data_IF_531512975763
#
_entry.id   IF_531512975763
#
_cell.length_a   1.000
_cell.length_b   1.000
_cell.length_c   1.000
_cell.angle_alpha   90.00
_cell.angle_beta   90.00
_cell.angle_gamma   90.00
#
_symmetry.space_group_name_H-M   'P 1'
#
loop_
_entity.id
_entity.type
_entity.pdbx_description
1 polymer ?
#
# COMPACT_ATOMS: atom_id res chain seq x y z
N UNK A 1 46.15 -42.50 -34.09
CA UNK A 1 45.38 -42.31 -33.05
C UNK A 1 43.76 -42.18 -33.92
N UNK A 2 42.79 -42.93 -34.07
CA UNK A 2 41.51 -43.17 -34.65
C UNK A 2 40.16 -42.42 -34.18
N UNK A 3 39.73 -41.19 -34.24
CA UNK A 3 38.99 -41.14 -32.98
C UNK A 3 37.68 -41.15 -33.44
N UNK A 4 36.78 -42.06 -33.26
CA UNK A 4 35.60 -42.65 -33.68
C UNK A 4 34.17 -41.34 -33.64
N UNK A 5 33.52 -40.98 -34.37
CA UNK A 5 32.20 -40.16 -34.48
C UNK A 5 31.24 -40.72 -33.15
N UNK A 6 30.87 -39.72 -32.13
CA UNK A 6 29.85 -40.33 -31.42
C UNK A 6 28.53 -40.02 -31.97
N UNK A 7 27.86 -41.59 -31.59
CA UNK A 7 26.12 -41.98 -31.92
C UNK A 7 25.50 -41.00 -30.74
N UNK A 8 24.69 -39.94 -30.69
CA UNK A 8 24.09 -39.61 -29.67
C UNK A 8 23.01 -38.51 -29.98
N UNK A 9 22.42 -38.65 -31.11
CA UNK A 9 21.27 -37.99 -31.58
C UNK A 9 19.98 -38.93 -32.14
N UNK A 10 19.55 -39.50 -31.22
CA UNK A 10 18.41 -40.60 -31.43
C UNK A 10 17.33 -40.68 -30.79
N UNK A 11 17.20 -39.90 -29.72
CA UNK A 11 16.37 -40.06 -28.51
C UNK A 11 15.45 -38.97 -28.28
N UNK A 12 14.95 -38.24 -28.78
CA UNK A 12 14.05 -37.54 -28.33
C UNK A 12 12.42 -37.22 -29.06
N UNK A 13 12.37 -37.90 -30.86
CA UNK A 13 10.94 -38.22 -30.92
C UNK A 13 9.44 -38.92 -31.20
N UNK A 14 10.36 -39.81 -30.49
CA UNK A 14 9.14 -40.90 -30.00
C UNK A 14 8.22 -40.54 -28.27
N UNK A 15 8.77 -39.52 -27.91
CA UNK A 15 7.93 -39.18 -26.75
C UNK A 15 6.43 -37.75 -27.08
N UNK A 16 6.59 -37.93 -28.16
CA UNK A 16 5.76 -36.65 -28.83
C UNK A 16 4.04 -36.96 -29.45
N UNK A 17 3.68 -37.96 -29.45
CA UNK A 17 2.60 -39.04 -30.16
C UNK A 17 1.44 -39.39 -29.91
N UNK A 18 1.54 -39.59 -28.03
CA UNK A 18 0.86 -40.24 -27.39
C UNK A 18 0.09 -39.24 -26.00
N UNK A 19 0.33 -38.14 -26.55
CA UNK A 19 -1.02 -36.79 -25.64
C UNK A 19 -2.05 -36.78 -26.10
N UNK A 20 -2.39 -37.75 -27.31
CA UNK A 20 -3.40 -37.22 -28.23
C UNK A 20 -5.12 -38.07 -27.36
N UNK A 21 -4.45 -38.54 -26.63
CA UNK A 21 -5.91 -39.26 -26.03
C UNK A 21 -6.97 -38.60 -24.65
N UNK A 22 -6.77 -37.51 -24.16
CA UNK A 22 -7.21 -36.62 -23.29
C UNK A 22 -8.54 -36.24 -23.29
N UNK A 23 -9.78 -36.59 -23.22
CA UNK A 23 -10.72 -35.93 -22.72
C UNK A 23 -10.89 -34.95 -23.52
N UNK A 24 -11.65 -35.01 -24.50
CA UNK A 24 -12.60 -33.97 -25.52
C UNK A 24 -14.21 -34.78 -24.73
N UNK A 25 -14.11 -33.66 -23.51
CA UNK A 25 -15.42 -33.65 -23.12
C UNK A 25 -16.21 -32.73 -24.41
N UNK A 26 -17.16 -33.01 -24.07
CA UNK A 26 -18.40 -32.13 -25.29
C UNK A 26 -18.45 -31.17 -24.60
N UNK A 27 -18.20 -29.82 -25.44
CA UNK A 27 -18.27 -28.62 -25.54
C UNK A 27 -19.45 -28.16 -25.15
N UNK A 28 -20.38 -27.41 -24.43
CA UNK A 28 -21.73 -27.43 -24.73
C UNK A 28 -21.93 -26.63 -26.09
N UNK A 29 -22.89 -26.57 -26.52
CA UNK A 29 -23.17 -25.78 -28.33
C UNK A 29 -23.01 -24.19 -27.59
N UNK A 30 -23.75 -24.15 -26.38
CA UNK A 30 -23.98 -22.83 -25.60
C UNK A 30 -22.72 -21.64 -26.04
N UNK A 31 -21.51 -22.55 -25.24
CA UNK A 31 -20.18 -21.71 -25.30
C UNK A 31 -19.85 -21.88 -26.38
N UNK A 32 -19.49 -22.73 -27.50
CA UNK A 32 -19.41 -21.79 -29.08
C UNK A 32 -20.25 -20.64 -29.58
N UNK A 33 -21.72 -20.60 -29.13
CA UNK A 33 -22.17 -19.84 -29.57
C UNK A 33 -21.78 -18.23 -28.90
N UNK A 34 -21.32 -18.05 -27.86
CA UNK A 34 -21.25 -17.04 -26.85
C UNK A 34 -19.59 -16.62 -27.73
N UNK A 35 -18.67 -17.78 -27.87
CA UNK A 35 -17.91 -17.16 -28.48
C UNK A 35 -17.98 -16.54 -29.75
N UNK A 36 -18.47 -17.22 -30.60
CA UNK A 36 -18.66 -16.69 -32.03
C UNK A 36 -19.77 -15.18 -31.85
N UNK A 37 -20.42 -14.73 -30.89
CA UNK A 37 -21.02 -13.64 -30.76
C UNK A 37 -19.72 -12.40 -30.26
N UNK A 38 -18.96 -13.02 -29.48
CA UNK A 38 -18.11 -12.43 -28.57
C UNK A 38 -16.95 -11.96 -30.05
N UNK A 39 -16.48 -13.22 -30.72
CA UNK A 39 -15.68 -12.62 -32.21
C UNK A 39 -16.16 -11.40 -32.72
N UNK A 40 -17.96 -11.82 -32.91
CA UNK A 40 -18.42 -11.02 -34.18
C UNK A 40 -18.67 -9.30 -33.69
N UNK A 41 -18.50 -9.34 -31.94
CA UNK A 41 -18.47 -8.15 -31.45
C UNK A 41 -17.55 -6.97 -31.90
N UNK A 42 -16.44 -7.88 -31.41
CA UNK A 42 -15.00 -7.02 -31.14
C UNK A 42 -14.45 -7.20 -33.00
N UNK A 43 -14.55 -7.81 -33.68
CA UNK A 43 -14.71 -7.87 -34.78
C UNK A 43 -15.30 -6.65 -35.69
N UNK A 44 -16.44 -5.98 -35.08
CA UNK A 44 -17.09 -5.04 -35.28
C UNK A 44 -16.20 -3.67 -34.78
N UNK A 45 -15.95 -3.79 -33.19
CA UNK A 45 -15.50 -2.93 -32.33
C UNK A 45 -13.91 -2.60 -33.24
N UNK A 46 -12.96 -3.53 -33.84
CA UNK A 46 -12.19 -3.39 -34.53
C UNK A 46 -11.81 -2.61 -35.80
N UNK A 47 -13.07 -2.72 -36.72
CA UNK A 47 -13.15 -2.11 -37.91
C UNK A 47 -13.81 -0.53 -37.75
N UNK A 48 -14.45 -0.15 -36.53
CA UNK A 48 -14.77 1.23 -35.96
C UNK A 48 -14.08 1.73 -35.25
N UNK A 49 -13.32 1.34 -34.46
CA UNK A 49 -12.37 2.03 -32.82
C UNK A 49 -11.16 1.41 -32.55
N UNK A 50 -10.15 1.18 -33.54
CA UNK A 50 -9.32 -0.24 -32.86
C UNK A 50 -8.41 0.57 -31.70
N UNK A 51 -8.75 1.71 -31.35
CA UNK A 51 -8.07 2.20 -30.41
C UNK A 51 -8.78 1.91 -29.11
N UNK A 52 -10.07 1.88 -28.67
CA UNK A 52 -10.82 1.50 -27.82
C UNK A 52 -10.63 0.27 -26.92
N UNK A 53 -9.96 -0.23 -27.68
CA UNK A 53 -10.35 -2.10 -27.18
C UNK A 53 -9.56 -2.02 -26.12
N UNK A 54 -10.02 -2.82 -24.41
CA UNK A 54 -9.60 -2.40 -23.37
C UNK A 54 -8.34 -3.77 -23.28
N UNK A 55 -7.57 -3.79 -22.43
CA UNK A 55 -6.89 -5.19 -21.86
C UNK A 55 -7.90 -6.35 -21.21
N UNK A 56 -9.44 -5.89 -20.23
CA UNK A 56 -10.33 -6.76 -20.72
C UNK A 56 -11.24 -7.65 -21.69
N UNK A 57 -11.56 -6.78 -22.89
CA UNK A 57 -11.43 -7.44 -23.95
C UNK A 57 -10.81 -8.31 -24.75
N UNK A 58 -9.46 -8.10 -24.48
CA UNK A 58 -8.19 -8.58 -24.95
C UNK A 58 -8.36 -10.14 -24.25
N UNK A 59 -8.20 -10.13 -23.27
CA UNK A 59 -8.12 -11.20 -22.42
C UNK A 59 -9.62 -11.95 -22.62
N UNK A 60 -11.11 -11.37 -22.51
CA UNK A 60 -11.87 -12.29 -23.14
C UNK A 60 -11.96 -12.96 -24.11
N UNK A 61 -11.40 -12.25 -25.55
CA UNK A 61 -11.12 -12.52 -26.66
C UNK A 61 -10.41 -14.25 -25.99
N UNK A 62 -9.07 -13.36 -25.96
CA UNK A 62 -8.65 -15.01 -25.36
C UNK A 62 -8.42 -15.74 -24.70
N UNK A 63 -9.51 -15.47 -23.81
CA UNK A 63 -10.07 -17.03 -23.11
C UNK A 63 -11.18 -17.71 -23.51
N UNK A 64 -12.10 -16.67 -24.49
CA UNK A 64 -13.13 -17.77 -25.30
C UNK A 64 -12.54 -18.75 -25.85
N UNK A 65 -11.47 -18.15 -26.87
CA UNK A 65 -11.11 -18.55 -28.28
C UNK A 65 -9.99 -19.88 -27.41
N UNK A 66 -9.16 -19.40 -26.69
CA UNK A 66 -8.40 -20.83 -25.89
C UNK A 66 -9.59 -21.63 -25.33
N UNK A 67 -10.77 -21.78 -24.78
CA UNK A 67 -11.44 -22.28 -24.22
C UNK A 67 -12.24 -23.18 -25.54
N UNK A 68 -12.51 -22.59 -26.68
CA UNK A 68 -13.41 -23.29 -27.83
C UNK A 68 -12.49 -24.30 -28.33
N UNK A 69 -11.18 -23.55 -28.49
CA UNK A 69 -10.29 -24.74 -29.38
C UNK A 69 -9.57 -25.36 -28.47
N UNK A 70 -9.33 -25.16 -27.43
CA UNK A 70 -8.68 -26.33 -26.53
C UNK A 70 -7.88 -26.30 -26.54
N UNK A 71 -6.97 -24.97 -27.20
CA UNK A 71 -5.30 -24.72 -27.47
C UNK A 71 -5.09 -23.28 -27.86
N UNK A 72 -3.95 -22.98 -27.64
CA UNK A 72 -3.32 -22.02 -27.89
C UNK A 72 -3.71 -21.15 -28.76
N UNK A 73 -4.35 -20.31 -28.85
CA UNK A 73 -4.73 -19.17 -29.94
C UNK A 73 -3.94 -19.56 -31.26
N UNK A 74 -3.90 -19.74 -32.43
CA UNK A 74 -3.56 -19.24 -33.90
C UNK A 74 -2.87 -17.69 -33.95
N UNK A 75 -1.76 -17.24 -34.46
CA UNK A 75 -1.40 -16.19 -35.05
C UNK A 75 -2.27 -15.05 -36.06
N UNK A 76 -3.32 -15.38 -36.54
CA UNK A 76 -3.84 -14.82 -37.15
C UNK A 76 -5.33 -14.55 -36.81
N UNK A 77 -5.39 -15.12 -35.49
CA UNK A 77 -6.99 -15.22 -34.61
C UNK A 77 -7.08 -14.09 -34.11
N UNK A 78 -8.61 -13.84 -33.91
CA UNK A 78 -9.27 -12.07 -33.88
C UNK A 78 -8.45 -11.93 -31.98
N UNK A 79 -7.87 -12.99 -31.28
CA UNK A 79 -7.06 -12.37 -29.82
C UNK A 79 -5.81 -11.90 -30.76
N UNK A 80 -4.74 -12.90 -31.41
CA UNK A 80 -3.72 -11.99 -31.72
C UNK A 80 -3.81 -11.25 -32.80
N UNK A 81 -4.78 -10.97 -33.40
CA UNK A 81 -4.94 -9.43 -33.96
C UNK A 81 -5.59 -8.01 -32.72
N UNK A 82 -6.14 -8.66 -32.01
CA UNK A 82 -6.23 -7.79 -30.72
C UNK A 82 -4.85 -7.49 -30.41
N UNK A 83 -4.24 -8.59 -30.14
CA UNK A 83 -2.92 -8.23 -29.18
C UNK A 83 -1.74 -7.23 -30.33
N UNK A 84 -1.71 -7.50 -31.51
CA UNK A 84 -1.00 -6.85 -32.28
C UNK A 84 -1.52 -5.49 -32.53
N UNK A 85 -2.62 -5.25 -31.99
CA UNK A 85 -3.00 -3.42 -32.11
C UNK A 85 -2.99 -2.79 -30.27
N UNK A 86 -2.74 -3.36 -29.38
CA UNK A 86 -1.98 -2.95 -28.12
C UNK A 86 -0.51 -2.47 -28.52
N UNK A 87 0.46 -3.08 -29.39
CA UNK A 87 1.52 -2.24 -29.93
C UNK A 87 1.38 -1.21 -30.50
N UNK A 88 0.15 -0.96 -31.36
CA UNK A 88 -0.08 0.51 -32.30
C UNK A 88 -1.13 1.22 -31.07
N UNK A 89 -1.25 0.72 -30.02
CA UNK A 89 -1.61 2.22 -29.15
C UNK A 89 -0.47 1.96 -28.44
N UNK A 90 0.48 1.76 -28.07
CA UNK A 90 1.43 2.30 -27.87
C UNK A 90 2.35 3.59 -28.26
N UNK A 91 2.52 2.89 -29.62
CA UNK A 91 3.30 3.93 -30.68
C UNK A 91 1.93 5.09 -30.55
N UNK A 92 0.90 5.21 -30.40
CA UNK A 92 -0.04 6.19 -30.09
C UNK A 92 0.47 7.04 -28.72
N UNK A 93 0.26 6.32 -27.62
CA UNK A 93 0.72 7.19 -26.32
C UNK A 93 1.66 7.63 -26.63
N UNK A 94 2.93 7.12 -27.22
CA UNK A 94 3.96 7.48 -27.31
C UNK A 94 4.09 8.92 -27.92
N UNK A 95 3.49 8.80 -29.07
CA UNK A 95 3.32 10.29 -29.63
C UNK A 95 2.56 11.15 -29.03
N UNK A 96 1.28 11.00 -28.34
CA UNK A 96 0.87 11.70 -27.53
C UNK A 96 1.89 12.39 -26.33
N UNK A 97 3.10 11.43 -25.72
CA UNK A 97 3.65 11.98 -24.85
C UNK A 97 4.98 12.82 -25.31
N UNK A 98 4.97 12.70 -26.66
CA UNK A 98 6.05 13.99 -27.41
C UNK A 98 5.06 15.03 -27.91
N UNK A 99 3.80 14.71 -28.22
CA UNK A 99 3.36 16.08 -28.63
C UNK A 99 2.22 17.14 -27.97
N UNK A 100 1.37 16.42 -27.10
CA UNK A 100 0.68 16.48 -26.26
C UNK A 100 0.44 16.08 -25.04
N UNK A 101 1.97 15.95 -23.71
CA UNK A 101 1.96 15.58 -23.11
C UNK A 101 0.77 15.67 -21.63
N UNK A 102 0.12 16.79 -21.87
CA UNK A 102 -1.06 17.26 -20.48
C UNK A 102 -2.41 15.94 -21.29
N UNK A 103 -2.50 15.64 -22.31
CA UNK A 103 -3.20 14.86 -22.62
C UNK A 103 -3.15 13.20 -22.39
N UNK A 104 -2.21 12.86 -22.04
CA UNK A 104 -1.80 11.50 -20.97
C UNK A 104 -2.32 11.32 -19.77
N UNK A 105 -3.44 10.02 -20.12
CA UNK A 105 -4.22 9.83 -19.04
C UNK A 105 -3.54 8.68 -18.18
N UNK A 106 -3.69 8.32 -16.50
CA UNK A 106 -3.50 7.20 -15.83
C UNK A 106 -4.15 6.02 -16.49
N UNK A 107 -4.76 5.77 -17.36
CA UNK A 107 -4.99 4.96 -18.31
C UNK A 107 -4.40 4.54 -19.47
N UNK A 108 -3.99 5.43 -20.15
CA UNK A 108 -2.67 5.36 -21.04
C UNK A 108 -1.74 4.44 -20.45
N UNK A 109 -1.29 5.39 -19.05
CA UNK A 109 0.19 4.77 -18.26
C UNK A 109 -0.30 3.46 -18.23
N UNK A 110 -1.01 3.08 -17.73
CA UNK A 110 -1.39 1.16 -17.09
C UNK A 110 -1.36 0.26 -18.56
N UNK A 111 -1.82 0.90 -19.40
CA UNK A 111 -1.72 0.50 -20.88
C UNK A 111 -0.58 -0.01 -21.08
N UNK A 112 0.75 0.62 -21.40
CA UNK A 112 1.73 1.03 -21.70
C UNK A 112 2.61 0.34 -20.96
N UNK A 113 2.57 0.20 -19.40
CA UNK A 113 3.18 -0.59 -18.11
C UNK A 113 2.86 -2.20 -18.72
N UNK A 114 1.59 -2.59 -19.46
CA UNK A 114 1.12 -4.03 -19.33
C UNK A 114 1.91 -4.39 -20.66
N UNK A 115 1.82 -3.99 -21.38
CA UNK A 115 2.49 -4.34 -22.92
C UNK A 115 3.52 -4.33 -22.70
N UNK A 116 4.66 -3.17 -22.28
CA UNK A 116 5.99 -3.74 -21.74
C UNK A 116 6.42 -4.35 -21.50
N UNK A 117 5.71 -5.29 -20.13
CA UNK A 117 5.87 -5.96 -19.19
C UNK A 117 5.47 -7.45 -20.03
N UNK A 118 4.24 -7.46 -21.03
CA UNK A 118 4.45 -8.71 -21.23
C UNK A 118 5.50 -8.74 -23.00
N UNK A 119 5.92 -7.70 -23.57
CA UNK A 119 6.98 -7.60 -24.05
C UNK A 119 8.82 -8.28 -23.61
N UNK A 120 8.80 -7.92 -22.23
CA UNK A 120 10.26 -8.07 -21.53
C UNK A 120 9.64 -9.39 -20.66
N UNK A 121 8.32 -9.58 -20.70
CA UNK A 121 8.46 -11.00 -19.62
C UNK A 121 8.69 -10.51 -17.95
N UNK A 122 8.66 -9.40 -17.70
CA UNK A 122 9.28 -9.08 -16.08
C UNK A 122 8.78 -7.32 -16.42
N UNK A 123 8.92 -6.57 -14.84
CA UNK A 123 8.25 -5.44 -15.04
C UNK A 123 9.11 -4.39 -15.53
N UNK A 124 8.93 -3.32 -16.46
CA UNK A 124 9.38 -2.85 -17.15
C UNK A 124 10.58 -1.93 -16.47
N UNK A 125 11.61 -1.31 -16.44
CA UNK A 125 12.32 -0.68 -15.58
C UNK A 125 12.39 1.12 -15.09
N UNK A 126 12.73 1.18 -14.65
CA UNK A 126 12.17 2.91 -14.19
C UNK A 126 12.88 3.89 -15.23
N UNK A 127 13.54 4.06 -16.03
CA UNK A 127 13.64 4.48 -17.35
C UNK A 127 13.03 4.70 -18.59
N UNK A 128 12.09 3.14 -18.56
CA UNK A 128 11.04 2.87 -19.65
C UNK A 128 10.21 4.14 -20.02
N UNK A 129 9.40 3.96 -21.30
CA UNK A 129 8.95 4.40 -21.81
C UNK A 129 7.13 4.87 -20.57
N UNK A 130 6.88 3.48 -20.57
CA UNK A 130 5.71 2.87 -19.12
C UNK A 130 6.05 4.12 -18.14
N UNK A 131 7.43 4.29 -17.57
CA UNK A 131 7.37 4.76 -16.36
C UNK A 131 7.96 6.29 -17.16
N UNK A 132 7.49 6.70 -17.68
CA UNK A 132 8.00 7.84 -18.25
C UNK A 132 6.23 8.49 -18.58
N UNK A 133 5.65 7.88 -19.42
CA UNK A 133 3.76 7.83 -19.04
C UNK A 133 3.41 7.95 -17.63
N UNK A 134 3.79 7.17 -16.85
CA UNK A 134 3.20 7.18 -15.42
C UNK A 134 3.44 8.45 -15.06
N UNK A 135 4.66 9.22 -14.65
CA UNK A 135 5.17 10.24 -14.38
C UNK A 135 4.43 11.04 -14.91
N UNK A 136 4.31 11.72 -16.17
CA UNK A 136 3.20 12.37 -16.69
C UNK A 136 2.30 12.54 -16.33
N UNK A 137 1.27 11.13 -16.50
CA UNK A 137 -0.16 10.33 -15.95
C UNK A 137 -0.53 11.74 -14.87
N UNK A 138 0.65 11.02 -13.66
CA UNK A 138 0.30 11.30 -12.62
C UNK A 138 0.65 12.60 -12.28
N UNK A 139 1.10 13.54 -12.96
CA UNK A 139 1.38 14.56 -13.31
C UNK A 139 0.79 15.69 -13.62
N UNK A 140 0.00 15.09 -14.60
CA UNK A 140 -1.42 15.91 -15.41
C UNK A 140 -2.61 14.99 -14.16
N UNK A 141 -2.89 14.76 -13.44
CA UNK A 141 -4.12 13.60 -12.25
C UNK A 141 -3.99 14.65 -11.18
N UNK A 142 -2.56 15.24 -10.69
CA UNK A 142 -2.18 16.50 -9.70
C UNK A 142 -2.77 17.62 -10.02
N UNK A 143 -2.48 17.65 -11.35
CA UNK A 143 -3.06 19.01 -11.90
C UNK A 143 -4.54 19.66 -12.09
N UNK A 144 -4.97 18.40 -13.20
CA UNK A 144 -6.54 19.04 -12.84
C UNK A 144 -7.24 19.14 -11.41
N UNK A 145 -6.69 17.74 -10.49
CA UNK A 145 -7.32 17.58 -9.00
C UNK A 145 -6.81 18.70 -8.41
N UNK A 146 -6.33 20.25 -8.45
CA UNK A 146 -6.24 21.45 -7.53
C UNK A 146 -7.14 22.60 -7.37
N UNK A 147 -8.13 21.39 -7.60
CA UNK A 147 -9.63 22.11 -6.54
C UNK A 147 -10.29 21.28 -5.18
N UNK A 148 -9.67 20.06 -5.21
CA UNK A 148 -9.89 19.22 -4.09
C UNK A 148 -8.99 18.39 -3.40
N UNK A 149 -8.27 19.53 -2.25
CA UNK A 149 -7.33 19.29 -1.13
C UNK A 149 -8.75 18.14 -0.44
N UNK A 150 -8.46 16.73 -1.11
CA UNK A 150 -9.00 15.41 -0.16
C UNK A 150 -7.62 14.93 0.49
N UNK A 151 -8.03 15.08 1.94
CA UNK A 151 -7.20 13.95 2.30
C UNK A 151 -7.61 12.44 1.99
N UNK A 152 -7.04 12.20 1.02
CA UNK A 152 -6.94 10.50 0.69
C UNK A 152 -6.75 9.49 1.79
N UNK A 153 -7.55 9.68 2.75
CA UNK A 153 -6.66 7.97 3.92
C UNK A 153 -6.97 7.20 3.28
N UNK A 154 -5.90 6.20 3.34
CA UNK A 154 -5.51 4.86 2.85
C UNK A 154 -6.51 4.47 3.10
N UNK A 155 -8.15 4.03 2.37
CA UNK A 155 -8.81 2.87 2.99
C UNK A 155 -8.32 1.58 2.71
N UNK A 156 -7.51 1.15 3.84
CA UNK A 156 -7.11 -0.71 4.00
C UNK A 156 -8.08 -1.41 3.84
N UNK A 157 -8.89 -2.44 3.14
CA UNK A 157 -9.26 -3.36 3.34
C UNK A 157 -8.37 -4.48 4.04
N UNK A 158 -9.40 -5.30 5.04
CA UNK A 158 -8.97 -5.95 5.78
C UNK A 158 -7.61 -7.43 5.07
N UNK A 159 -6.72 -7.40 5.00
CA UNK A 159 -5.72 -8.23 5.29
C UNK A 159 -4.99 -7.87 5.56
N UNK A 160 -3.93 -8.93 6.54
CA UNK A 160 -3.03 -9.21 7.51
C UNK A 160 -1.32 -8.86 6.34
N UNK A 161 -0.85 -7.81 5.78
CA UNK A 161 0.71 -8.70 5.87
C UNK A 161 1.43 -7.41 6.79
N UNK A 162 2.27 -7.82 7.69
CA UNK A 162 2.90 -6.38 8.54
C UNK A 162 4.51 -6.70 8.10
N UNK A 163 4.45 -6.70 6.73
CA UNK A 163 5.74 -6.36 5.95
C UNK A 163 5.40 -5.10 5.17
N UNK A 164 5.75 -3.83 5.83
CA UNK A 164 5.90 -2.87 5.04
C UNK A 164 6.29 -1.31 6.25
N UNK A 165 6.79 -1.49 7.11
CA UNK A 165 7.43 -0.54 8.33
C UNK A 165 8.69 -0.03 7.77
N UNK A 166 8.83 -0.92 7.02
CA UNK A 166 10.45 0.00 6.09
C UNK A 166 10.47 0.84 4.81
N UNK A 167 9.53 0.95 3.86
CA UNK A 167 9.08 1.27 2.92
C UNK A 167 9.04 2.90 3.36
N UNK A 168 8.69 3.48 3.96
CA UNK A 168 8.74 5.45 4.00
C UNK A 168 10.20 5.60 4.27
N UNK A 169 10.45 6.34 3.09
CA UNK A 169 12.25 7.23 3.57
C UNK A 169 12.22 7.58 5.22
N UNK A 170 13.31 7.95 5.98
CA UNK A 170 13.61 8.48 7.22
C UNK A 170 13.12 9.67 7.22
N UNK A 171 13.13 11.09 5.84
CA UNK A 171 12.85 12.19 5.79
C UNK A 171 11.00 12.37 6.09
N UNK A 172 10.41 11.43 5.25
CA UNK A 172 8.88 11.30 5.59
C UNK A 172 8.78 10.61 6.84
N UNK A 173 9.53 10.30 8.16
CA UNK A 173 9.49 9.85 9.24
C UNK A 173 9.61 10.77 10.37
N UNK A 174 10.34 11.56 9.95
CA UNK A 174 10.99 13.02 10.87
C UNK A 174 9.63 14.07 9.99
N UNK A 175 9.36 14.28 9.15
CA UNK A 175 8.45 15.43 9.06
C UNK A 175 7.20 14.57 9.62
N UNK A 176 6.65 13.32 9.50
CA UNK A 176 5.40 13.41 10.24
C UNK A 176 5.74 13.50 12.02
N UNK A 177 6.82 13.03 12.42
CA UNK A 177 7.06 13.57 13.93
C UNK A 177 7.10 14.93 14.47
N UNK A 178 7.99 16.05 13.33
CA UNK A 178 7.77 17.38 13.36
C UNK A 178 6.76 18.00 13.47
N UNK A 179 5.62 17.27 12.67
CA UNK A 179 4.16 17.97 12.51
C UNK A 179 4.04 17.65 13.81
N UNK A 180 3.51 16.24 14.16
CA UNK A 180 2.80 16.07 15.69
C UNK A 180 3.38 16.60 16.55
N UNK A 181 5.00 16.44 17.01
CA UNK A 181 5.55 17.32 17.68
C UNK A 181 5.19 19.01 17.92
N UNK A 182 4.80 19.82 16.64
CA UNK A 182 4.58 21.19 17.04
C UNK A 182 3.03 20.98 17.20
N UNK A 183 2.35 20.02 16.74
CA UNK A 183 0.79 19.99 17.32
C UNK A 183 0.70 19.53 19.06
N UNK A 184 1.28 18.62 19.43
CA UNK A 184 1.33 18.78 20.99
C UNK A 184 2.56 19.55 22.10
N UNK A 185 3.34 20.28 21.38
CA UNK A 185 4.06 21.43 21.74
C UNK A 185 2.98 22.07 22.06
N UNK A 186 1.73 23.01 21.16
CA UNK A 186 1.23 24.09 20.62
C UNK A 186 0.03 23.54 21.80
N UNK A 187 -0.62 22.38 22.07
CA UNK A 187 -1.16 21.77 23.35
C UNK A 187 -0.63 21.94 24.58
N UNK A 188 0.85 21.58 24.64
CA UNK A 188 1.19 21.43 26.12
C UNK A 188 1.00 22.99 26.50
N UNK A 189 1.40 24.08 25.56
CA UNK A 189 2.09 25.45 26.21
C UNK A 189 0.77 26.30 26.44
N UNK A 190 -0.36 25.91 26.03
CA UNK A 190 -1.86 26.48 25.87
C UNK A 190 -2.89 25.79 26.52
N UNK A 191 -2.97 24.51 26.58
CA UNK A 191 -3.90 23.62 26.99
C UNK A 191 -3.25 22.27 27.70
N UNK A 192 -2.42 22.12 28.12
CA UNK A 192 -1.95 20.97 28.88
C UNK A 192 -3.19 20.04 29.29
N UNK A 193 -3.85 20.55 29.87
CA UNK A 193 -5.35 19.80 30.07
C UNK A 193 -5.67 18.74 29.07
N UNK A 194 -6.18 19.17 27.92
CA UNK A 194 -6.58 18.71 26.78
C UNK A 194 -5.30 17.65 26.10
N UNK A 195 -4.20 17.07 26.84
CA UNK A 195 -3.34 16.19 26.42
C UNK A 195 -4.14 14.77 26.88
N UNK A 196 -4.78 14.29 26.01
CA UNK A 196 -5.39 12.35 26.25
C UNK A 196 -4.45 11.38 26.16
N UNK A 197 -4.46 10.29 26.82
CA UNK A 197 -3.84 9.28 26.70
C UNK A 197 -3.58 8.96 24.95
N UNK A 198 -4.07 9.28 24.32
CA UNK A 198 -4.18 8.89 22.58
C UNK A 198 -3.42 9.24 22.24
N UNK A 199 -3.40 10.83 22.74
CA UNK A 199 -2.48 12.22 22.05
C UNK A 199 -0.70 11.39 21.94
N UNK A 200 -1.07 11.08 23.74
CA UNK A 200 0.45 10.43 23.84
C UNK A 200 1.20 8.78 23.51
N UNK A 201 -0.27 7.92 22.78
CA UNK A 201 0.49 7.32 21.91
C UNK A 201 0.43 7.21 20.75
N UNK A 202 -0.20 8.82 20.11
CA UNK A 202 -0.04 9.16 18.75
C UNK A 202 1.43 9.46 18.87
N UNK A 203 1.88 10.69 19.45
CA UNK A 203 3.39 10.91 19.68
C UNK A 203 4.37 9.96 19.69
N UNK A 204 4.27 9.26 20.68
CA UNK A 204 5.20 7.61 20.58
C UNK A 204 5.22 6.91 19.82
N UNK A 205 4.22 6.61 18.81
CA UNK A 205 4.13 5.63 17.16
C UNK A 205 5.19 6.56 16.84
N UNK A 206 4.94 8.36 16.15
CA UNK A 206 5.86 9.41 15.85
C UNK A 206 7.06 8.87 16.08
N UNK A 207 7.43 8.78 17.08
CA UNK A 207 8.73 9.03 17.58
C UNK A 207 9.55 8.01 17.28
N UNK A 208 8.84 6.49 17.88
CA UNK A 208 9.36 5.39 17.64
C UNK A 208 9.50 4.85 16.09
N UNK A 209 8.98 5.59 15.22
CA UNK A 209 9.31 5.57 13.87
C UNK A 209 10.07 6.06 13.07
N UNK A 210 10.62 7.40 13.97
CA UNK A 210 11.49 8.34 13.68
C UNK A 210 13.04 7.82 14.29
N UNK A 211 12.90 7.94 15.69
CA UNK A 211 13.92 7.73 16.18
C UNK A 211 14.55 6.04 16.57
N UNK A 212 13.66 5.68 16.48
CA UNK A 212 13.65 3.87 17.31
C UNK A 212 12.95 3.38 18.50
N UNK A 213 12.70 4.96 19.43
CA UNK A 213 12.51 4.45 21.06
C UNK A 213 12.30 6.11 21.11
N UNK A 214 11.48 6.38 22.90
CA UNK A 214 11.65 7.82 23.74
C UNK A 214 12.50 7.94 24.53
N UNK A 215 13.15 8.87 23.99
CA UNK A 215 14.18 9.53 25.05
C UNK A 215 13.81 9.69 26.33
N UNK A 216 14.55 9.76 27.61
CA UNK A 216 13.86 10.48 28.92
C UNK A 216 14.32 11.97 28.71
N UNK A 217 13.28 13.04 28.52
CA UNK A 217 13.66 13.85 29.12
C UNK A 217 12.84 14.67 27.64
N UNK A 218 12.30 13.62 26.63
CA UNK A 218 12.29 14.51 24.94
C UNK A 218 10.65 15.17 25.49
N UNK A 219 9.71 15.55 24.22
CA UNK A 219 8.57 15.73 24.41
C UNK A 219 7.62 14.74 24.04
N UNK A 220 7.94 13.43 23.72
CA UNK A 220 7.14 12.33 24.11
C UNK A 220 7.32 12.07 25.09
N UNK A 221 8.20 11.91 26.35
CA UNK A 221 7.82 12.07 27.83
C UNK A 221 6.97 12.89 28.38
N UNK A 222 7.51 14.04 28.00
CA UNK A 222 6.33 14.97 28.35
C UNK A 222 5.03 14.95 28.60
N UNK A 223 4.67 14.83 27.21
CA UNK A 223 3.36 14.47 26.26
C UNK A 223 2.78 13.07 27.56
N UNK A 224 3.44 12.09 27.61
CA UNK A 224 3.29 10.99 28.18
C UNK A 224 2.90 11.47 30.06
N UNK A 225 4.09 12.08 30.61
CA UNK A 225 3.53 12.56 31.78
C UNK A 225 2.30 13.49 32.24
N UNK A 226 2.05 13.86 31.14
CA UNK A 226 0.80 14.97 31.44
C UNK A 226 -0.46 14.15 30.61
N UNK A 227 -0.75 13.59 29.94
CA UNK A 227 -1.84 12.33 30.00
C UNK A 227 -1.61 11.76 31.24
N UNK A 228 -1.04 11.14 31.66
CA UNK A 228 -0.84 10.29 33.24
C UNK A 228 -1.30 11.04 34.21
N UNK A 229 -1.27 12.33 34.18
CA UNK A 229 -1.50 13.08 35.50
C UNK A 229 -3.52 13.22 34.95
N UNK A 230 -3.32 13.51 34.01
CA UNK A 230 -4.86 13.86 34.09
C UNK A 230 -5.81 12.62 33.87
N UNK A 231 -5.25 11.45 33.37
CA UNK A 231 -6.45 9.98 33.82
C UNK A 231 -5.80 10.02 35.07
N UNK A 232 -5.13 9.93 36.28
CA UNK A 232 -5.24 9.79 37.84
C UNK A 232 -5.97 10.94 37.95
N UNK A 233 -6.10 12.10 37.46
CA UNK A 233 -6.81 13.33 38.60
C UNK A 233 -8.39 12.71 38.28
N UNK A 234 -8.76 12.48 36.97
CA UNK A 234 -9.87 11.88 36.59
C UNK A 234 -10.58 10.74 37.44
N UNK A 235 -9.75 9.49 37.50
CA UNK A 235 -10.36 8.47 38.40
C UNK A 235 -10.25 8.85 40.12
N UNK A 236 -9.37 10.20 40.11
CA UNK A 236 -9.08 10.55 42.11
C UNK A 236 -10.79 11.27 41.54
N UNK A 237 -11.14 12.16 41.01
CA UNK A 237 -12.80 12.82 40.70
C UNK A 237 -13.88 11.75 41.60
N UNK A 238 -13.97 10.73 39.79
CA UNK A 238 -14.88 9.62 40.17
C UNK A 238 -15.18 8.94 41.74
N UNK A 239 -13.82 8.80 41.90
CA UNK A 239 -13.45 7.84 44.04
C UNK A 239 -13.79 8.89 44.94
N UNK A 240 -14.39 9.75 44.61
CA UNK A 240 -15.02 11.15 45.90
C UNK A 240 -16.43 10.99 45.78
N UNK A 241 -17.42 10.60 44.69
CA UNK A 241 -18.49 10.85 44.79
C UNK A 241 -19.70 10.22 45.81
N UNK A 242 -18.95 8.84 46.47
CA UNK A 242 -20.03 8.24 46.87
C UNK A 242 -19.44 7.86 48.70
N UNK A 243 -19.89 9.10 49.32
CA UNK A 243 -20.24 8.88 50.38
C UNK A 243 -21.36 10.08 50.81
N UNK A 244 -22.62 9.88 51.89
CA UNK A 244 -23.56 10.55 52.32
C UNK A 244 -23.42 10.88 53.05
N UNK A 245 -24.01 12.04 53.55
CA UNK A 245 -23.80 12.87 54.81
C UNK A 245 -24.36 12.15 56.04
N UNK A 246 -23.65 11.55 57.35
CA UNK A 246 -24.53 11.32 58.06
C UNK A 246 -23.99 12.20 59.65
N UNK A 247 -24.82 12.95 60.47
CA UNK A 247 -24.68 14.20 61.71
C UNK A 247 -24.51 13.78 62.53
N UNK A 248 -23.15 14.03 63.24
CA UNK A 248 -23.12 13.98 64.88
C UNK A 248 -23.07 12.99 65.60
N UNK A 249 -22.23 12.84 66.57
CA UNK A 249 -21.09 13.23 67.35
C UNK A 249 -20.20 12.57 67.80
N UNK A 250 -19.57 12.77 69.33
CA UNK A 250 -19.24 13.89 70.44
C UNK A 250 -17.98 13.69 70.22
N UNK A 251 -17.28 15.19 71.46
CA UNK A 251 -16.81 14.82 72.57
C UNK A 251 -15.98 13.06 73.08
N UNK A 252 -14.45 13.41 72.75
CA UNK A 252 -13.95 13.59 73.93
C UNK A 252 -12.59 13.30 73.81
N UNK A 253 -11.58 13.77 74.18
CA UNK A 253 -9.85 14.03 73.99
C UNK A 253 -9.02 12.62 74.63
N UNK A 254 -7.69 12.43 73.75
CA UNK A 254 -6.87 11.47 74.28
C UNK A 254 -5.42 12.23 73.76
N UNK A 255 -4.68 12.82 74.11
CA UNK A 255 -3.67 13.54 74.48
C UNK A 255 -2.41 12.65 73.66
N UNK A 256 -1.19 12.96 73.30
CA UNK A 256 0.67 12.77 73.21
C UNK A 256 0.31 11.27 71.99
N UNK A 257 1.26 11.55 70.50
CA UNK A 257 2.23 11.58 71.00
C UNK A 257 3.51 11.18 69.24
N UNK A 258 4.34 12.51 69.84
CA UNK A 258 5.38 12.41 68.21
C UNK A 258 6.64 10.88 68.49
N UNK A 259 7.07 10.85 67.47
CA UNK A 259 8.32 11.19 67.17
C UNK A 259 8.57 11.53 65.28
N UNK A 260 9.54 12.12 65.04
CA UNK A 260 11.00 12.11 65.15
C UNK A 260 11.64 10.54 64.50
N UNK A 261 12.57 10.54 63.74
CA UNK A 261 13.34 11.06 62.85
C UNK A 261 13.24 10.29 61.61
N UNK A 262 14.42 10.71 60.88
CA UNK A 262 15.79 11.26 60.77
C UNK A 262 15.87 11.84 58.98
N UNK A 263 16.77 12.69 58.91
CA UNK A 263 17.45 12.46 57.34
C UNK A 263 18.28 12.11 57.41
N UNK A 264 18.71 11.48 55.78
CA UNK A 264 20.22 11.11 55.55
C UNK A 264 20.27 11.34 54.28
N UNK A 265 21.08 12.51 54.31
CA UNK A 265 22.42 12.99 53.29
C UNK A 265 23.27 11.77 52.93
N UNK A 266 23.34 11.53 51.44
CA UNK A 266 24.55 11.41 50.71
C UNK A 266 25.25 12.05 50.05
N UNK A 267 26.59 12.76 50.54
CA UNK A 267 27.66 13.31 49.57
C UNK A 267 28.16 11.96 48.67
N UNK A 268 28.57 12.39 47.90
CA UNK A 268 29.65 12.86 46.38
C UNK A 268 31.08 12.50 47.14
N UNK A 269 31.65 11.39 46.13
CA UNK A 269 32.89 11.08 46.14
C UNK A 269 33.32 11.21 45.14
N UNK A 270 34.45 12.62 44.36
CA UNK A 270 34.67 12.95 43.39
C UNK A 270 36.00 11.96 43.83
N UNK A 271 37.36 11.49 42.63
CA UNK A 271 38.25 11.25 42.65
C UNK A 271 38.29 10.47 41.38
N UNK A 272 39.01 10.35 40.53
CA UNK A 272 40.37 11.81 40.33
C UNK A 272 40.73 11.65 38.74
N UNK A 273 41.78 12.14 39.12
CA UNK A 273 42.60 12.37 37.52
C UNK A 273 43.45 11.25 36.94
#
# INVERSE_FOLDING_TARGET
MSVQPDTALQVSEKAREESKASGTAPLTAEAESFAKEIDKELAQKLKEDPVQITHEDAARVQSAEHHALGHRPPHDSVAAQTQANFHKAADVVQKKLENDPPSVTGEDAKHIMSVEHKALGHMPPKDSISAAVQRTASANERSSDGIAIRTHAPVTRDRRESIAGSGQSNITREKNFEITAQEMMAKLENHPEDITGDDAKHMRRADTRAHGGTEKGSLTAQVQSEAAKHENDAKRKDSKTDTPEEVSKTDDGVELSAPKVEATKAEAATGGD
#
